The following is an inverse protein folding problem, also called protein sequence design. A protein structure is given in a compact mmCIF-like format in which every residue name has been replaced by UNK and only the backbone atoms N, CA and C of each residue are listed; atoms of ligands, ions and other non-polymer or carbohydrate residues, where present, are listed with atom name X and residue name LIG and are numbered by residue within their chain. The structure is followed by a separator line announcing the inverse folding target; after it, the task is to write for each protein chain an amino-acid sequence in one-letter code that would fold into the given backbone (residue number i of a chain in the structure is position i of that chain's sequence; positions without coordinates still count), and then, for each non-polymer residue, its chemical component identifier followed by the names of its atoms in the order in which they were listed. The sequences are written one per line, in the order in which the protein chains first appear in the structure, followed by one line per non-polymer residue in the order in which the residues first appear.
data_IF_794405207698
#
_entry.id   IF_794405207698
#
_cell.length_a   1.000
_cell.length_b   1.000
_cell.length_c   1.000
_cell.angle_alpha   90.00
_cell.angle_beta   90.00
_cell.angle_gamma   90.00
#
_symmetry.space_group_name_H-M   'P 1'
#
loop_
_entity.id
_entity.type
_entity.pdbx_description
1 polymer ?
#
# COMPACT_ATOMS: atom_id res chain seq x y z
N UNK A 1 13.07 -1.96 -29.81
CA UNK A 1 11.77 -1.94 -29.40
C UNK A 1 11.16 -0.66 -29.02
N UNK A 2 9.84 0.16 -29.00
CA UNK A 2 9.27 1.31 -28.62
C UNK A 2 9.03 1.65 -27.67
N UNK A 3 9.07 2.51 -27.30
CA UNK A 3 7.88 2.82 -25.44
C UNK A 3 6.72 2.31 -25.58
N UNK A 4 6.32 2.52 -26.66
CA UNK A 4 4.92 1.74 -26.58
C UNK A 4 5.17 0.15 -26.40
N UNK A 5 5.68 -0.51 -26.88
CA UNK A 5 5.94 -1.81 -26.63
C UNK A 5 6.23 -2.08 -25.32
N UNK A 6 7.10 -1.52 -24.55
CA UNK A 6 7.03 -1.49 -23.31
C UNK A 6 6.27 -1.37 -22.46
N UNK A 7 5.59 -0.10 -22.97
CA UNK A 7 4.48 -0.23 -21.82
C UNK A 7 3.28 -1.45 -22.25
N UNK A 8 2.88 -1.92 -23.12
CA UNK A 8 1.90 -2.88 -23.49
C UNK A 8 2.52 -4.15 -22.67
N UNK A 9 3.62 -4.31 -22.55
CA UNK A 9 4.35 -4.95 -21.71
C UNK A 9 4.65 -5.04 -20.59
N UNK A 10 4.34 -3.90 -19.62
CA UNK A 10 4.89 -3.82 -18.48
C UNK A 10 3.91 -4.08 -17.86
N UNK A 11 4.79 -4.39 -16.39
CA UNK A 11 4.57 -5.03 -15.09
C UNK A 11 4.80 -3.71 -14.08
N UNK A 12 3.99 -3.12 -13.49
CA UNK A 12 4.09 -2.24 -12.34
C UNK A 12 4.85 -2.93 -10.96
N UNK A 13 5.66 -1.43 -11.42
CA UNK A 13 6.17 -1.99 -10.01
C UNK A 13 5.75 -0.72 -8.41
N UNK A 14 5.21 -1.23 -7.64
CA UNK A 14 4.49 -0.23 -6.41
C UNK A 14 4.96 -0.25 -4.92
N UNK A 15 5.48 0.58 -4.48
CA UNK A 15 5.69 0.03 -3.17
C UNK A 15 4.57 0.40 -1.98
N UNK A 16 4.36 -0.30 -1.09
CA UNK A 16 3.63 -0.40 0.05
C UNK A 16 4.21 -0.08 0.98
N UNK A 17 3.17 0.40 2.12
CA UNK A 17 3.53 0.35 3.27
C UNK A 17 2.84 -0.18 4.31
N UNK A 18 3.39 -0.75 5.90
CA UNK A 18 2.68 -1.35 6.61
C UNK A 18 2.87 -0.52 7.36
N UNK A 19 1.62 -0.08 8.10
CA UNK A 19 1.52 0.83 9.48
C UNK A 19 0.57 0.62 10.58
N UNK A 20 0.85 -0.13 11.79
CA UNK A 20 0.09 -0.64 12.76
C UNK A 20 0.58 0.56 13.69
N UNK A 21 -0.62 0.85 14.54
CA UNK A 21 -1.06 1.65 15.36
C UNK A 21 -2.00 1.56 16.09
N UNK A 22 -1.56 0.45 17.34
CA UNK A 22 -2.94 0.17 18.58
C UNK A 22 -3.60 -0.80 18.41
N UNK A 23 -3.03 -1.80 17.45
CA UNK A 23 -3.05 -3.10 16.95
C UNK A 23 -4.43 -2.78 15.84
N UNK A 24 -3.77 -1.79 15.33
CA UNK A 24 -4.85 -1.41 13.95
C UNK A 24 -4.01 -1.15 12.97
N UNK A 25 -4.07 -1.21 11.55
CA UNK A 25 -3.88 -1.62 10.23
C UNK A 25 -4.39 -0.05 9.72
N UNK A 26 -3.42 0.75 8.93
CA UNK A 26 -3.21 1.88 8.29
C UNK A 26 -3.77 1.28 6.94
N UNK A 27 -5.16 1.46 6.10
CA UNK A 27 -5.00 1.05 5.01
C UNK A 27 -6.13 2.54 4.24
N UNK A 28 -5.88 1.83 2.86
CA UNK A 28 -6.86 2.80 2.14
C UNK A 28 -7.81 2.22 1.00
N UNK A 29 -9.11 3.30 1.12
CA UNK A 29 -10.20 2.40 -0.07
C UNK A 29 -10.43 3.61 -0.70
N UNK A 30 -11.38 3.49 -1.85
CA UNK A 30 -12.39 4.04 -2.70
C UNK A 30 -13.16 4.43 -1.41
N UNK A 31 -13.56 5.62 -1.99
CA UNK A 31 -14.80 6.00 -1.29
C UNK A 31 -16.42 4.96 -1.43
N UNK A 32 -16.93 4.39 -0.88
CA UNK A 32 -18.11 3.36 -1.42
C UNK A 32 -17.65 2.13 -1.89
N UNK A 33 -16.28 1.77 -1.57
CA UNK A 33 -15.64 0.49 -2.03
C UNK A 33 -16.13 -0.92 -1.10
N UNK A 34 -15.78 -1.94 -1.36
CA UNK A 34 -16.22 -2.74 -0.29
C UNK A 34 -14.59 -3.96 0.64
N UNK A 35 -13.71 -2.91 -0.68
CA UNK A 35 -12.54 -3.42 -0.84
C UNK A 35 -11.18 -2.32 -0.27
N UNK A 36 -10.28 -2.71 0.50
CA UNK A 36 -9.44 -1.73 0.85
C UNK A 36 -7.67 -2.52 0.39
N UNK A 37 -7.01 -1.52 0.11
CA UNK A 37 -5.75 -1.45 0.12
C UNK A 37 -4.41 -0.97 1.00
N UNK A 38 -3.64 -1.26 1.04
CA UNK A 38 -1.92 -1.01 1.61
C UNK A 38 -1.70 0.38 0.90
N UNK A 39 -1.57 1.72 1.80
CA UNK A 39 -0.77 2.70 0.91
C UNK A 39 0.28 2.90 0.28
N UNK A 40 0.17 3.57 -0.55
CA UNK A 40 1.51 3.31 -1.19
C UNK A 40 1.40 3.99 -3.34
N UNK A 41 2.18 3.17 -3.75
CA UNK A 41 1.85 3.52 -4.78
C UNK A 41 3.27 3.36 -6.10
N UNK A 42 3.18 3.32 -7.29
CA UNK A 42 3.85 3.41 -8.42
C UNK A 42 5.58 3.78 -8.14
N UNK A 43 6.83 3.41 -8.40
CA UNK A 43 7.98 3.43 -8.14
C UNK A 43 8.12 3.76 -9.29
N UNK A 44 8.64 5.33 -9.71
CA UNK A 44 8.89 6.34 -10.60
C UNK A 44 10.50 5.76 -10.51
N UNK A 45 10.86 6.20 -11.86
CA UNK A 45 12.13 6.02 -12.73
C UNK A 45 13.15 7.06 -11.32
N UNK A 46 14.22 6.52 -11.20
CA UNK A 46 15.40 7.05 -10.55
C UNK A 46 14.74 6.86 -8.84
N UNK A 47 13.99 6.29 -8.37
CA UNK A 47 13.60 6.39 -6.98
C UNK A 47 13.74 4.71 -6.98
N UNK A 48 14.05 4.69 -4.95
CA UNK A 48 14.07 3.41 -4.64
C UNK A 48 12.53 2.83 -4.20
N UNK A 49 12.05 2.03 -3.64
CA UNK A 49 10.64 1.83 -2.85
C UNK A 49 10.32 2.48 -1.66
N UNK A 50 11.48 2.60 -1.16
CA UNK A 50 11.29 3.48 0.04
C UNK A 50 11.30 4.84 -0.25
N UNK A 51 11.72 5.77 -1.20
CA UNK A 51 11.88 7.19 -1.52
C UNK A 51 10.36 6.88 -2.44
N UNK A 52 10.32 5.87 -2.84
CA UNK A 52 8.39 6.03 -3.33
C UNK A 52 7.18 5.60 -2.37
N UNK A 53 7.09 5.44 -1.80
CA UNK A 53 6.75 5.31 -0.27
C UNK A 53 6.74 6.49 -0.18
N UNK A 54 7.83 7.07 0.64
CA UNK A 54 7.75 8.31 1.68
C UNK A 54 7.45 9.71 0.31
N UNK A 55 7.51 9.57 -1.05
CA UNK A 55 6.56 10.78 -1.75
C UNK A 55 5.23 10.14 -1.90
N UNK A 56 5.25 9.24 -2.09
CA UNK A 56 3.16 9.00 -2.43
C UNK A 56 2.23 9.13 -1.11
N UNK A 57 3.17 8.83 0.77
CA UNK A 57 2.38 9.70 1.22
C UNK A 57 2.35 10.77 1.76
N UNK A 58 3.12 11.86 1.55
CA UNK A 58 3.12 13.43 1.24
C UNK A 58 1.94 13.67 0.33
N UNK A 59 2.37 13.14 -0.91
CA UNK A 59 1.48 13.42 -2.34
C UNK A 59 -0.18 13.41 -1.38
N UNK A 60 -0.03 11.91 -0.78
CA UNK A 60 -1.61 11.85 -1.02
C UNK A 60 -2.60 11.79 0.05
N UNK A 61 -1.19 12.14 1.56
CA UNK A 61 -1.98 12.54 2.91
C UNK A 61 -1.20 13.72 3.82
N UNK A 62 -0.30 14.47 3.17
CA UNK A 62 0.51 15.50 3.26
C UNK A 62 1.54 15.12 4.33
N UNK A 63 1.85 13.89 4.75
CA UNK A 63 2.85 14.01 5.73
C UNK A 63 4.08 12.98 5.47
N UNK A 64 5.18 13.69 6.65
CA UNK A 64 6.12 12.52 6.15
C UNK A 64 6.07 11.66 7.25
N UNK A 65 6.75 10.67 6.64
CA UNK A 65 6.41 9.02 7.21
C UNK A 65 8.17 8.52 7.27
N UNK A 66 8.35 7.60 8.40
CA UNK A 66 10.03 7.06 8.33
C UNK A 66 9.64 5.81 7.84
N UNK A 67 10.10 5.24 6.78
CA UNK A 67 10.03 3.94 6.23
C UNK A 67 11.04 2.73 7.15
N UNK A 68 10.68 2.00 7.04
CA UNK A 68 11.37 1.11 8.42
C UNK A 68 11.42 -0.22 7.24
N UNK A 69 11.48 -1.83 8.03
CA UNK A 69 11.99 -2.90 7.41
C UNK A 69 11.16 -3.27 6.45
N UNK A 70 12.16 -3.85 5.22
CA UNK A 70 11.51 -4.29 4.07
C UNK A 70 10.87 -5.88 4.79
N UNK A 71 9.41 -6.41 4.37
CA UNK A 71 8.87 -6.83 4.42
C UNK A 71 8.40 -8.56 3.70
N UNK A 72 8.87 -8.11 2.46
CA UNK A 72 8.52 -8.76 1.33
C UNK A 72 8.37 -8.52 0.01
N UNK A 73 8.15 -9.21 -0.80
CA UNK A 73 7.32 -8.82 -2.60
C UNK A 73 5.86 -9.63 -2.58
N UNK A 74 4.89 -9.20 -3.24
CA UNK A 74 3.96 -9.78 -3.19
C UNK A 74 3.42 -9.34 -5.15
N UNK A 75 3.03 -10.36 -5.62
CA UNK A 75 2.85 -10.29 -6.94
C UNK A 75 1.34 -10.57 -6.97
N UNK A 76 0.38 -9.72 -8.00
CA UNK A 76 -0.88 -9.34 -7.89
C UNK A 76 -1.18 -9.16 -8.98
N UNK A 77 -2.03 -10.50 -9.76
CA UNK A 77 -2.65 -9.57 -10.94
C UNK A 77 -4.05 -9.73 -10.97
N UNK A 78 -4.56 -8.95 -11.62
CA UNK A 78 -6.03 -8.66 -11.48
C UNK A 78 -6.45 -8.41 -13.72
N UNK A 79 -7.86 -8.34 -13.35
CA UNK A 79 -8.66 -7.48 -14.77
C UNK A 79 -9.15 -6.35 -13.86
N UNK A 80 -9.17 -5.54 -14.75
CA UNK A 80 -10.09 -3.74 -14.57
C UNK A 80 -10.25 -3.19 -15.76
N UNK A 81 -11.23 -2.56 -15.92
CA UNK A 81 -11.59 -1.75 -17.05
C UNK A 81 -11.35 -2.63 -18.26
N UNK A 82 -11.66 -4.22 -18.20
CA UNK A 82 -11.22 -5.08 -19.45
C UNK A 82 -9.87 -5.18 -19.68
N UNK A 83 -8.88 -4.47 -19.07
CA UNK A 83 -7.65 -4.94 -19.11
C UNK A 83 -6.56 -5.74 -18.07
N UNK A 84 -5.77 -6.34 -18.76
CA UNK A 84 -4.99 -7.16 -17.95
C UNK A 84 -3.82 -6.29 -16.68
N UNK A 85 -3.98 -6.58 -15.35
CA UNK A 85 -2.90 -5.70 -15.02
C UNK A 85 -2.38 -6.89 -14.31
N UNK A 86 -0.75 -6.60 -14.17
CA UNK A 86 0.11 -7.37 -13.84
C UNK A 86 0.88 -6.77 -12.60
N UNK A 87 1.44 -6.26 -11.22
CA UNK A 87 1.79 -5.56 -10.63
C UNK A 87 3.03 -6.64 -9.38
N UNK A 88 4.32 -6.11 -9.11
CA UNK A 88 5.27 -6.10 -7.91
C UNK A 88 4.95 -5.29 -7.16
N UNK A 89 4.56 -5.59 -5.84
CA UNK A 89 4.18 -5.09 -4.82
C UNK A 89 6.01 -5.07 -3.97
N UNK A 90 6.38 -3.79 -2.91
CA UNK A 90 7.25 -3.60 -2.42
C UNK A 90 6.86 -3.44 -1.09
N UNK A 91 6.79 -4.17 -0.07
CA UNK A 91 6.86 -3.54 1.09
C UNK A 91 7.54 -3.61 2.36
N UNK A 92 6.88 -2.54 3.14
CA UNK A 92 8.00 -1.71 3.88
C UNK A 92 7.16 -1.55 5.26
N UNK A 93 7.87 -1.96 6.04
CA UNK A 93 7.54 -0.94 7.17
C UNK A 93 7.37 0.55 6.99
N UNK A 94 6.31 1.00 7.81
CA UNK A 94 5.79 2.64 7.72
C UNK A 94 5.12 3.05 8.77
N UNK A 95 6.10 4.39 9.65
CA UNK A 95 5.96 5.03 10.92
C UNK A 95 5.33 5.68 10.32
N UNK A 96 4.13 6.41 10.43
CA UNK A 96 3.41 7.43 10.16
C UNK A 96 3.34 9.03 11.09
N UNK A 97 3.78 8.66 12.34
CA UNK A 97 3.47 9.17 13.19
C UNK A 97 2.66 8.88 14.10
N UNK A 98 1.80 10.04 15.03
CA UNK A 98 0.97 9.94 15.73
C UNK A 98 -0.49 10.80 14.96
N UNK A 99 -0.19 12.13 14.69
CA UNK A 99 -1.34 12.47 14.26
C UNK A 99 -2.25 11.97 13.25
N UNK A 100 -4.02 12.27 12.63
CA UNK A 100 -4.39 11.90 12.04
C UNK A 100 -4.21 11.68 10.68
N UNK A 101 -4.37 10.47 10.05
CA UNK A 101 -3.91 10.16 8.28
C UNK A 101 -5.13 10.59 7.26
N UNK A 102 -5.18 11.79 7.23
CA UNK A 102 -6.26 11.91 6.21
C UNK A 102 -6.18 12.45 4.73
N UNK A 103 -6.08 11.72 3.63
CA UNK A 103 -6.42 11.85 2.10
C UNK A 103 -6.56 13.59 1.86
N UNK A 104 -5.36 14.11 0.83
CA UNK A 104 -5.84 14.92 -0.04
C UNK A 104 -6.58 14.70 -1.47
N UNK A 105 -7.18 13.44 -1.67
CA UNK A 105 -7.62 13.35 -2.34
C UNK A 105 -9.42 12.56 -2.25
N UNK A 106 -9.96 13.52 -2.75
CA UNK A 106 -11.84 13.61 -2.01
C UNK A 106 -13.08 12.37 -2.78
N UNK A 107 -11.51 11.15 -2.97
CA UNK A 107 -12.47 9.93 -3.89
C UNK A 107 -12.06 8.84 -3.00
N UNK A 108 -11.15 8.76 -2.31
CA UNK A 108 -10.19 8.15 -1.29
C UNK A 108 -10.48 8.53 0.09
N UNK A 109 -10.64 7.49 1.03
CA UNK A 109 -9.96 7.85 2.50
C UNK A 109 -9.50 6.87 2.96
N UNK A 110 -8.45 7.25 4.16
CA UNK A 110 -7.43 6.28 5.08
C UNK A 110 -8.33 5.82 6.17
N UNK A 111 -8.52 4.76 6.72
CA UNK A 111 -8.38 4.24 7.94
C UNK A 111 -7.92 3.33 8.81
N UNK A 112 -8.13 2.95 9.55
CA UNK A 112 -7.64 1.75 10.60
C UNK A 112 -8.66 0.79 10.77
N UNK A 113 -7.93 -0.53 10.35
CA UNK A 113 -8.47 -1.83 10.45
C UNK A 113 -8.20 -2.72 11.76
N UNK A 114 -8.70 -3.66 12.56
CA UNK A 114 -7.93 -3.88 13.41
C UNK A 114 -7.16 -5.14 12.79
N UNK A 115 -6.36 -5.61 13.26
CA UNK A 115 -5.69 -6.74 12.60
C UNK A 115 -6.43 -8.30 12.70
N UNK A 116 -7.02 -8.69 13.41
CA UNK A 116 -8.43 -9.81 13.64
C UNK A 116 -9.44 -9.52 12.51
N UNK A 117 -9.32 -8.21 11.87
CA UNK A 117 -10.59 -7.94 10.94
C UNK A 117 -10.04 -7.89 9.44
N UNK A 118 -8.76 -8.37 9.13
CA UNK A 118 -7.88 -7.48 7.69
C UNK A 118 -8.95 -8.51 6.77
N UNK A 119 -9.46 -9.72 6.67
CA UNK A 119 -10.21 -10.31 6.00
C UNK A 119 -11.49 -9.76 6.13
N UNK A 120 -12.37 -9.35 6.56
CA UNK A 120 -13.67 -8.58 6.70
C UNK A 120 -13.77 -7.67 5.90
N UNK A 121 -12.69 -6.65 6.61
CA UNK A 121 -12.14 -5.54 6.11
C UNK A 121 -12.30 -5.40 4.15
N UNK A 122 -11.54 -6.55 3.45
CA UNK A 122 -11.21 -6.49 2.40
C UNK A 122 -10.15 -6.07 1.76
N UNK A 123 -9.05 -6.19 2.68
CA UNK A 123 -7.93 -5.84 2.35
C UNK A 123 -7.75 -6.98 1.51
N UNK A 124 -6.72 -6.54 0.10
CA UNK A 124 -6.26 -6.91 -0.97
C UNK A 124 -5.22 -6.47 -1.20
N UNK A 125 -4.67 -7.19 -2.70
CA UNK A 125 -4.41 -8.85 -2.29
C UNK A 125 -4.30 -9.59 -0.92
N UNK A 126 -4.73 -10.66 -1.06
CA UNK A 126 -5.22 -11.26 0.32
C UNK A 126 -3.49 -11.92 1.36
N UNK A 127 -2.07 -11.97 0.34
CA UNK A 127 -1.35 -12.15 0.78
C UNK A 127 -0.68 -11.03 1.93
N UNK A 128 -1.57 -9.48 1.89
CA UNK A 128 -0.61 -8.41 2.83
C UNK A 128 -1.41 -8.59 4.26
N UNK A 129 -2.72 -9.66 4.36
CA UNK A 129 -3.05 -9.75 5.40
C UNK A 129 -2.26 -10.66 6.25
N UNK A 130 -1.70 -11.73 5.53
CA UNK A 130 -0.23 -12.20 6.60
C UNK A 130 0.41 -11.59 6.69
N UNK A 131 1.12 -10.44 5.98
CA UNK A 131 2.70 -9.79 6.25
C UNK A 131 1.49 -8.48 7.36
N UNK A 132 0.58 -7.87 7.57
CA UNK A 132 -0.16 -6.90 8.37
C UNK A 132 0.45 -7.97 9.51
N UNK A 133 -0.70 -8.49 9.71
CA UNK A 133 -0.65 -9.61 10.87
C UNK A 133 0.62 -9.71 11.83
N UNK A 134 1.62 -10.23 10.97
CA UNK A 134 3.00 -10.51 11.51
C UNK A 134 3.95 -9.12 11.86
N UNK A 135 3.71 -8.19 10.96
CA UNK A 135 4.10 -6.79 11.54
C UNK A 135 3.81 -6.40 12.90
N UNK A 136 2.50 -6.48 13.11
CA UNK A 136 1.37 -6.16 14.09
C UNK A 136 1.63 -7.26 15.28
N UNK A 137 2.51 -8.36 15.08
CA UNK A 137 2.87 -9.14 16.26
C UNK A 137 4.28 -8.75 16.77
N UNK A 138 5.08 -8.24 15.63
CA UNK A 138 6.37 -7.92 15.75
C UNK A 138 6.17 -6.39 16.96
N UNK A 139 5.26 -5.53 16.36
CA UNK A 139 5.30 -4.15 17.18
C UNK A 139 4.73 -4.55 18.56
N UNK A 140 4.06 -5.57 19.04
CA UNK A 140 3.04 -5.65 20.32
C UNK A 140 4.21 -6.58 21.00
N UNK A 141 5.38 -6.95 20.66
CA UNK A 141 6.24 -7.85 21.42
C UNK A 141 7.28 -6.71 21.78
#
# INVERSE_FOLDING_TARGET
MTAGEYELAGIETIARGICVRGGRLLVCRAKGSATCYLPGGHIEFGETGREALAREMREEAGIDVRTGAFRGVVENSFMQHGAKHAEINLVYEMDAGEGEVVSKEDWIEFGWVGLGELGEAGLLPEAFRALGADAGARFEA
#
